data_IF_559373024903
#
_entry.id   IF_559373024903
#
_cell.length_a   1.000
_cell.length_b   1.000
_cell.length_c   1.000
_cell.angle_alpha   90.00
_cell.angle_beta   90.00
_cell.angle_gamma   90.00
#
_symmetry.space_group_name_H-M   'P 1'
#
loop_
_entity.id
_entity.type
_entity.pdbx_description
1 polymer ?
#
# COMPACT_ATOMS: atom_id res chain seq x y z
N UNK A 1 -85.09 -49.09 21.74
CA UNK A 1 -85.35 -50.53 20.56
C UNK A 1 -85.16 -49.73 19.16
N UNK A 2 -84.55 -50.17 18.23
CA UNK A 2 -84.00 -49.88 17.11
C UNK A 2 -82.28 -50.02 16.82
N UNK A 3 -81.65 -51.57 17.23
CA UNK A 3 -81.30 -52.03 16.32
C UNK A 3 -80.01 -51.49 15.02
N UNK A 4 -79.02 -51.70 15.92
CA UNK A 4 -78.41 -52.47 14.05
C UNK A 4 -76.89 -51.69 13.52
N UNK A 5 -76.01 -52.06 13.43
CA UNK A 5 -74.35 -51.13 13.32
C UNK A 5 -74.10 -51.71 11.65
N UNK A 6 -73.24 -50.22 11.68
CA UNK A 6 -72.43 -50.50 9.93
C UNK A 6 -70.66 -50.29 10.86
N UNK A 7 -70.53 -51.72 10.39
CA UNK A 7 -70.00 -52.19 8.89
C UNK A 7 -68.86 -51.36 8.30
N UNK A 8 -67.90 -51.67 8.71
CA UNK A 8 -66.36 -51.93 7.93
C UNK A 8 -66.30 -51.10 7.04
N UNK A 9 -65.17 -50.20 6.62
CA UNK A 9 -64.02 -50.51 6.05
C UNK A 9 -62.57 -49.66 6.72
N UNK A 10 -62.03 -50.90 6.55
CA UNK A 10 -60.25 -50.44 6.41
C UNK A 10 -60.02 -49.65 5.22
N UNK A 11 -60.01 -48.54 5.30
CA UNK A 11 -59.60 -47.71 3.99
C UNK A 11 -58.28 -48.29 4.19
N UNK A 12 -57.17 -48.94 3.86
CA UNK A 12 -55.93 -49.20 3.61
C UNK A 12 -55.86 -48.53 2.47
N UNK A 13 -55.41 -46.88 3.07
CA UNK A 13 -54.57 -46.04 1.78
C UNK A 13 -53.63 -46.70 1.62
N UNK A 14 -53.28 -47.32 0.44
CA UNK A 14 -52.14 -47.89 -0.71
C UNK A 14 -51.37 -46.29 -0.59
N UNK A 15 -50.67 -46.29 0.16
CA UNK A 15 -49.38 -45.56 0.12
C UNK A 15 -48.52 -46.09 -1.10
N UNK A 16 -49.12 -45.70 -2.41
CA UNK A 16 -48.47 -45.55 -3.69
C UNK A 16 -46.87 -44.99 -3.48
N UNK A 17 -46.13 -45.85 -3.24
CA UNK A 17 -44.42 -45.88 -3.69
C UNK A 17 -44.16 -45.57 -4.98
N UNK A 18 -44.59 -44.35 -5.31
CA UNK A 18 -44.36 -43.63 -6.75
C UNK A 18 -42.82 -43.11 -6.35
N UNK A 19 -41.95 -44.03 -5.42
CA UNK A 19 -40.53 -44.19 -6.07
C UNK A 19 -40.07 -45.26 -6.77
N UNK A 20 -39.77 -44.97 -8.12
CA UNK A 20 -38.56 -44.53 -9.03
C UNK A 20 -38.48 -44.34 -10.42
N UNK A 21 -38.90 -43.08 -10.14
CA UNK A 21 -38.48 -42.19 -11.49
C UNK A 21 -37.76 -40.65 -11.96
N UNK A 22 -37.32 -40.69 -10.53
CA UNK A 22 -35.55 -39.79 -10.26
C UNK A 22 -34.64 -41.00 -10.96
N UNK A 23 -34.82 -40.51 -12.20
CA UNK A 23 -34.32 -41.05 -12.93
C UNK A 23 -32.71 -41.47 -12.81
N UNK A 24 -31.85 -42.41 -12.83
CA UNK A 24 -30.42 -42.21 -12.44
C UNK A 24 -29.43 -41.31 -13.24
N UNK A 25 -29.24 -40.08 -12.16
CA UNK A 25 -28.57 -38.76 -12.90
C UNK A 25 -27.51 -39.56 -12.80
N UNK A 26 -26.42 -39.20 -14.00
CA UNK A 26 -24.77 -40.24 -14.23
C UNK A 26 -23.92 -39.79 -12.90
N UNK A 27 -23.85 -40.36 -11.76
CA UNK A 27 -22.40 -39.38 -10.66
C UNK A 27 -21.36 -39.10 -11.45
N UNK A 28 -20.98 -39.32 -12.75
CA UNK A 28 -20.33 -37.98 -13.36
C UNK A 28 -20.41 -36.70 -13.70
N UNK A 29 -21.98 -36.37 -13.52
CA UNK A 29 -23.00 -35.04 -13.42
C UNK A 29 -22.76 -34.07 -12.24
N UNK A 30 -22.67 -35.09 -11.44
CA UNK A 30 -23.05 -34.55 -9.75
C UNK A 30 -21.23 -34.05 -9.49
N UNK A 31 -20.30 -35.21 -10.20
CA UNK A 31 -18.87 -34.66 -9.94
C UNK A 31 -18.57 -33.03 -10.51
N UNK A 32 -19.06 -33.10 -11.72
CA UNK A 32 -18.62 -31.93 -12.46
C UNK A 32 -19.06 -30.74 -12.36
N UNK A 33 -20.54 -30.69 -11.35
CA UNK A 33 -21.24 -29.80 -10.94
C UNK A 33 -20.46 -29.27 -9.51
N UNK A 34 -20.06 -30.13 -8.48
CA UNK A 34 -19.72 -29.83 -7.31
C UNK A 34 -18.14 -29.36 -7.51
N UNK A 35 -17.38 -29.43 -8.79
CA UNK A 35 -16.05 -29.13 -9.18
C UNK A 35 -16.28 -27.44 -9.54
N UNK A 36 -17.44 -27.49 -10.56
CA UNK A 36 -17.62 -26.37 -10.68
C UNK A 36 -17.93 -24.99 -10.20
N UNK A 37 -18.61 -25.22 -9.01
CA UNK A 37 -19.49 -24.86 -7.82
C UNK A 37 -18.01 -23.69 -7.43
N UNK A 38 -17.08 -25.27 -6.66
CA UNK A 38 -15.95 -25.19 -5.87
C UNK A 38 -14.97 -23.46 -6.78
N UNK A 39 -15.19 -24.08 -8.15
CA UNK A 39 -13.96 -23.07 -8.48
C UNK A 39 -14.62 -21.58 -8.72
N UNK A 40 -16.07 -21.35 -8.93
CA UNK A 40 -16.44 -20.12 -8.63
C UNK A 40 -16.12 -19.44 -7.14
N UNK A 41 -16.34 -20.47 -6.80
CA UNK A 41 -15.79 -20.00 -4.83
C UNK A 41 -14.72 -19.73 -4.36
N UNK A 42 -13.77 -19.85 -4.98
CA UNK A 42 -12.12 -19.79 -5.07
C UNK A 42 -12.20 -18.42 -5.78
N UNK A 43 -12.26 -18.02 -7.17
CA UNK A 43 -12.90 -17.17 -7.94
C UNK A 43 -13.05 -15.86 -7.27
N UNK A 44 -14.74 -16.11 -6.60
CA UNK A 44 -15.14 -15.06 -5.62
C UNK A 44 -14.65 -14.33 -4.59
N UNK A 45 -13.78 -15.52 -4.11
CA UNK A 45 -12.53 -14.74 -2.77
C UNK A 45 -11.73 -14.25 -3.31
N UNK A 46 -11.00 -14.80 -4.23
CA UNK A 46 -9.63 -13.87 -5.09
C UNK A 46 -10.71 -12.13 -5.54
N UNK A 47 -11.36 -12.43 -6.05
CA UNK A 47 -12.08 -10.95 -6.63
C UNK A 47 -12.05 -10.21 -5.39
N UNK A 48 -12.59 -10.52 -4.02
CA UNK A 48 -12.70 -9.79 -2.77
C UNK A 48 -11.16 -9.26 -2.31
N UNK A 49 -10.01 -9.90 -2.51
CA UNK A 49 -8.60 -9.70 -2.08
C UNK A 49 -8.40 -8.27 -3.31
N UNK A 50 -8.43 -8.69 -4.52
CA UNK A 50 -8.04 -7.93 -5.19
C UNK A 50 -9.18 -6.68 -4.81
N UNK A 51 -10.70 -6.44 -4.95
CA UNK A 51 -11.20 -4.95 -4.85
C UNK A 51 -10.72 -4.70 -3.49
N UNK A 52 -10.40 -5.26 -1.99
CA UNK A 52 -10.07 -4.84 -0.85
C UNK A 52 -8.63 -4.30 -1.42
N UNK A 53 -7.74 -4.96 -1.92
CA UNK A 53 -6.88 -4.38 -2.53
C UNK A 53 -6.66 -3.05 -3.15
N UNK A 54 -7.52 -3.01 -4.49
CA UNK A 54 -7.94 -2.03 -4.88
C UNK A 54 -8.67 -0.73 -4.64
N UNK A 55 -9.04 -0.98 -3.29
CA UNK A 55 -9.84 -0.08 -2.18
C UNK A 55 -8.66 0.77 -1.53
N UNK A 56 -7.85 -0.37 -1.37
CA UNK A 56 -6.53 0.03 0.02
C UNK A 56 -5.66 0.90 -0.68
N UNK A 57 -4.79 0.24 -2.23
CA UNK A 57 -4.24 1.02 -3.27
C UNK A 57 -4.28 3.23 -3.41
N UNK A 58 -4.96 3.38 -3.59
CA UNK A 58 -5.52 4.96 -3.61
C UNK A 58 -4.84 5.30 -2.21
N UNK A 59 -5.51 4.59 -1.17
CA UNK A 59 -4.93 5.23 0.28
C UNK A 59 -3.25 5.36 0.07
N UNK A 60 -2.67 4.03 -0.01
CA UNK A 60 -1.25 4.18 -0.12
C UNK A 60 -0.49 4.92 -1.24
N UNK A 61 -1.16 5.29 -2.17
CA UNK A 61 -0.71 6.32 -3.28
C UNK A 61 -0.85 7.28 -2.68
N UNK A 62 -2.42 7.98 -2.30
CA UNK A 62 -2.71 9.69 -1.79
C UNK A 62 -2.10 9.54 -0.37
N UNK A 63 -0.89 8.94 -0.12
CA UNK A 63 0.15 9.94 1.15
C UNK A 63 0.85 10.98 0.37
N UNK A 64 -0.25 11.90 0.19
CA UNK A 64 0.70 12.93 -0.51
C UNK A 64 1.97 13.40 -0.42
N UNK A 65 2.47 13.63 0.22
CA UNK A 65 3.73 13.61 0.84
C UNK A 65 4.70 12.50 0.07
N UNK A 66 4.55 11.83 -0.36
CA UNK A 66 5.54 11.29 -1.15
C UNK A 66 5.41 11.78 -2.79
N UNK A 67 4.59 11.86 -3.56
CA UNK A 67 4.77 12.99 -4.47
C UNK A 67 4.64 14.05 -5.17
N UNK A 68 4.62 15.14 -3.52
CA UNK A 68 5.31 16.41 -4.12
C UNK A 68 6.58 16.51 -3.24
N UNK A 69 7.13 15.65 -2.67
CA UNK A 69 8.60 16.04 -1.79
C UNK A 69 9.68 14.97 -3.60
N UNK A 70 8.95 14.22 -4.31
CA UNK A 70 9.84 13.88 -5.72
C UNK A 70 9.34 14.42 -6.62
N UNK A 71 8.25 15.46 -6.43
CA UNK A 71 8.18 16.40 -7.50
C UNK A 71 8.89 18.10 -7.18
N UNK A 72 9.31 18.05 -6.01
CA UNK A 72 9.89 19.18 -5.24
C UNK A 72 11.58 18.94 -5.83
N UNK A 73 11.89 17.91 -5.08
CA UNK A 73 13.33 16.80 -5.58
C UNK A 73 13.44 17.13 -6.78
N UNK A 74 12.59 16.63 -7.52
CA UNK A 74 13.16 16.89 -9.14
C UNK A 74 12.96 18.02 -9.57
N UNK A 75 12.21 19.21 -9.13
CA UNK A 75 12.05 20.58 -9.30
C UNK A 75 13.53 21.42 -8.86
N UNK A 76 14.01 21.02 -8.18
CA UNK A 76 15.20 21.48 -7.74
C UNK A 76 16.81 20.69 -8.49
N UNK A 77 16.39 19.79 -8.55
CA UNK A 77 17.60 19.19 -9.55
C UNK A 77 17.56 19.90 -10.86
N UNK A 78 16.30 20.83 -11.01
CA UNK A 78 16.23 21.27 -12.44
C UNK A 78 16.80 22.95 -12.76
N UNK A 79 17.86 23.71 -13.22
CA UNK A 79 19.20 24.10 -13.05
C UNK A 79 18.59 25.85 -13.54
N UNK A 80 17.48 25.37 -14.31
CA UNK A 80 17.16 26.16 -14.87
C UNK A 80 15.07 27.01 -14.55
N UNK A 81 15.15 26.11 -13.50
CA UNK A 81 14.34 26.48 -12.39
C UNK A 81 14.44 26.72 -10.64
N UNK A 82 15.90 26.36 -10.75
CA UNK A 82 16.49 27.17 -9.01
C UNK A 82 17.18 28.54 -9.14
N UNK A 83 17.82 29.00 -8.29
CA UNK A 83 18.58 29.77 -8.46
C UNK A 83 19.46 29.57 -6.59
N UNK A 84 20.43 30.10 -6.76
CA UNK A 84 21.19 30.12 -5.40
C UNK A 84 21.25 31.40 -5.05
N UNK A 85 21.30 31.35 -3.83
CA UNK A 85 21.57 32.39 -2.66
C UNK A 85 22.16 32.07 -1.06
N UNK A 86 23.07 33.08 -0.54
CA UNK A 86 23.32 32.76 0.73
C UNK A 86 22.42 32.73 1.40
N UNK A 87 22.45 31.87 2.13
CA UNK A 87 21.51 32.21 3.78
C UNK A 87 22.24 32.50 5.16
N UNK A 88 22.09 32.55 5.75
CA UNK A 88 22.39 33.30 7.25
C UNK A 88 22.02 31.77 8.15
N UNK A 89 22.78 31.23 9.23
CA UNK A 89 22.40 29.96 9.99
C UNK A 89 21.89 30.62 10.88
N UNK A 90 20.45 29.84 11.52
CA UNK A 90 20.06 30.30 12.87
C UNK A 90 20.33 29.54 13.93
N UNK A 91 20.78 28.12 13.73
CA UNK A 91 21.06 27.42 14.52
C UNK A 91 21.13 25.83 14.00
N UNK A 92 22.21 25.51 15.21
CA UNK A 92 22.57 24.24 14.45
C UNK A 92 22.63 23.48 15.72
N UNK A 93 22.65 22.14 15.30
CA UNK A 93 22.64 20.67 16.30
C UNK A 93 23.16 19.23 15.49
N UNK A 94 23.58 18.71 16.60
CA UNK A 94 23.76 17.77 16.25
C UNK A 94 23.15 16.32 17.21
N UNK A 95 22.02 15.66 16.05
CA UNK A 95 21.10 14.68 16.13
C UNK A 95 21.73 13.40 15.76
N UNK A 96 20.71 13.68 14.47
CA UNK A 96 21.26 12.10 13.38
C UNK A 96 21.84 12.45 12.72
N UNK A 97 22.66 13.50 12.67
CA UNK A 97 23.72 14.37 11.60
C UNK A 97 24.42 15.64 12.18
N UNK A 98 24.54 16.55 11.21
CA UNK A 98 25.01 17.90 11.30
C UNK A 98 23.73 18.22 10.80
N UNK A 99 23.32 18.78 11.52
CA UNK A 99 21.72 19.76 10.90
C UNK A 99 21.75 21.37 11.48
N UNK A 100 21.74 21.84 10.58
CA UNK A 100 21.44 23.36 10.49
C UNK A 100 20.00 24.01 10.29
N UNK A 101 19.65 25.28 11.03
CA UNK A 101 18.59 26.12 10.76
C UNK A 101 18.86 26.90 9.95
N UNK A 102 18.49 27.73 9.15
CA UNK A 102 18.99 28.90 8.26
C UNK A 102 17.87 29.51 7.75
N UNK A 103 18.09 31.29 7.43
CA UNK A 103 17.13 32.08 7.10
C UNK A 103 18.04 32.68 5.76
N UNK A 104 17.49 33.18 4.73
CA UNK A 104 17.75 33.69 3.42
C UNK A 104 16.56 34.74 3.19
N UNK A 105 16.90 36.03 2.72
CA UNK A 105 15.80 37.08 2.37
C UNK A 105 16.23 37.58 0.83
N UNK A 106 14.85 37.65 0.01
CA UNK A 106 14.94 37.98 -1.17
C UNK A 106 13.79 38.95 -1.32
N UNK A 107 14.40 40.25 -1.28
CA UNK A 107 13.83 40.94 -1.50
C UNK A 107 13.59 41.35 -0.35
N UNK A 108 12.36 41.91 0.16
CA UNK A 108 10.99 42.28 1.55
C UNK A 108 11.01 41.00 2.29
N UNK A 109 11.21 39.67 2.50
CA UNK A 109 10.76 38.44 3.03
C UNK A 109 11.57 37.79 3.03
N UNK A 110 11.93 37.05 4.50
CA UNK A 110 13.12 36.22 4.86
C UNK A 110 12.40 34.94 4.54
N UNK A 111 12.74 33.92 4.43
CA UNK A 111 12.58 32.82 4.33
C UNK A 111 13.25 31.48 4.90
N UNK A 112 12.46 30.51 5.05
CA UNK A 112 12.99 29.36 5.93
C UNK A 112 12.35 28.35 4.99
N UNK A 113 13.38 26.87 5.35
CA UNK A 113 12.96 25.51 5.04
C UNK A 113 11.45 25.31 5.76
N UNK A 114 10.64 25.31 4.38
CA UNK A 114 9.48 24.46 4.43
C UNK A 114 9.05 22.99 3.99
N UNK A 115 8.27 22.50 4.42
CA UNK A 115 7.87 21.55 4.39
C UNK A 115 6.92 21.74 3.14
N UNK A 116 6.27 20.72 2.31
CA UNK A 116 4.72 20.41 1.98
C UNK A 116 3.51 20.61 3.12
N UNK A 117 3.84 19.96 4.17
CA UNK A 117 2.16 20.72 5.16
C UNK A 117 2.58 22.47 5.76
N UNK A 118 3.36 23.38 4.89
CA UNK A 118 3.56 24.16 5.34
C UNK A 118 4.30 24.65 6.60
N UNK A 119 5.23 23.60 7.10
CA UNK A 119 5.41 23.74 8.73
C UNK A 119 6.93 24.44 7.98
N UNK A 120 7.37 25.22 8.67
CA UNK A 120 8.60 26.21 7.99
C UNK A 120 9.67 26.24 9.32
N UNK A 121 10.86 26.63 9.32
CA UNK A 121 11.76 26.72 10.00
C UNK A 121 12.38 25.18 10.37
N UNK A 122 12.84 24.18 9.30
CA UNK A 122 13.03 23.15 9.24
C UNK A 122 13.76 22.84 9.80
N UNK A 123 14.66 21.99 10.19
CA UNK A 123 16.05 21.56 10.55
C UNK A 123 16.66 21.01 8.96
N UNK A 124 18.11 21.14 8.25
CA UNK A 124 18.62 20.35 7.17
C UNK A 124 19.90 20.18 7.31
N UNK A 125 19.85 18.69 6.65
CA UNK A 125 21.06 17.93 6.83
C UNK A 125 22.19 18.91 5.78
N UNK A 126 23.44 18.88 6.66
CA UNK A 126 24.99 19.33 5.75
C UNK A 126 25.62 18.53 6.02
N UNK A 127 26.75 18.74 5.06
CA UNK A 127 27.68 17.90 4.93
C UNK A 127 28.78 18.03 6.58
N UNK A 128 29.68 16.99 6.81
CA UNK A 128 30.47 17.42 7.51
C UNK A 128 31.47 17.99 7.45
N UNK A 129 31.64 18.93 6.34
CA UNK A 129 32.54 19.96 5.20
C UNK A 129 31.99 20.95 6.01
N UNK A 130 30.90 21.37 5.66
CA UNK A 130 30.27 22.30 5.94
C UNK A 130 29.78 22.55 7.51
N UNK A 131 30.18 21.22 8.16
CA UNK A 131 30.01 21.71 9.43
C UNK A 131 31.09 21.72 10.19
N UNK A 132 32.43 21.80 10.02
CA UNK A 132 33.16 22.03 10.23
C UNK A 132 33.59 23.97 9.58
N UNK A 133 33.24 24.13 8.51
CA UNK A 133 33.26 25.44 8.11
C UNK A 133 32.31 26.12 9.03
N UNK A 134 31.20 25.74 9.81
CA UNK A 134 30.48 26.31 10.61
C UNK A 134 31.45 26.48 11.94
N UNK A 135 31.53 25.25 12.57
CA UNK A 135 32.56 25.40 13.48
C UNK A 135 33.74 26.03 13.40
N UNK A 136 34.36 26.90 12.44
CA UNK A 136 35.17 27.76 12.23
C UNK A 136 34.84 28.97 12.23
N UNK A 137 32.96 29.42 12.32
CA UNK A 137 33.05 30.71 12.31
C UNK A 137 32.17 30.92 11.14
N UNK A 138 32.15 30.26 10.23
CA UNK A 138 31.17 30.53 8.96
C UNK A 138 29.62 30.72 8.95
N UNK A 139 29.43 32.10 9.11
CA UNK A 139 27.79 31.54 9.62
C UNK A 139 27.05 31.95 8.51
N UNK A 140 27.27 31.58 7.40
CA UNK A 140 26.54 31.34 5.94
C UNK A 140 26.63 30.45 5.51
N UNK A 141 25.82 29.59 4.60
CA UNK A 141 25.76 28.66 3.64
C UNK A 141 24.99 28.83 2.29
N UNK A 142 25.46 28.10 1.47
CA UNK A 142 25.10 28.25 0.12
C UNK A 142 23.67 27.66 0.17
N UNK A 143 22.47 28.22 -0.12
CA UNK A 143 21.20 27.88 -0.27
C UNK A 143 20.42 27.41 -1.84
N UNK A 144 19.64 26.93 -2.39
CA UNK A 144 19.02 26.51 -3.46
C UNK A 144 17.50 26.59 -3.45
N UNK A 145 16.92 27.14 -4.17
CA UNK A 145 15.59 27.58 -3.68
C UNK A 145 14.90 27.26 -5.55
N UNK A 146 13.87 27.12 -4.89
CA UNK A 146 13.01 27.03 -6.54
C UNK A 146 12.52 28.28 -6.81
N UNK A 147 12.58 29.07 -7.94
CA UNK A 147 12.04 30.37 -8.28
C UNK A 147 10.69 30.82 -8.14
N UNK A 148 9.98 29.78 -8.41
CA UNK A 148 8.12 29.88 -8.28
C UNK A 148 8.02 29.44 -6.53
N UNK A 149 8.50 28.99 -5.88
CA UNK A 149 8.47 29.05 -4.80
C UNK A 149 9.21 28.99 -3.51
N UNK A 150 9.95 30.08 -3.20
CA UNK A 150 10.99 30.35 -2.30
C UNK A 150 11.06 29.36 -1.49
N UNK A 151 9.93 29.02 -0.50
CA UNK A 151 9.69 28.20 0.75
C UNK A 151 10.58 26.75 0.14
N UNK A 152 10.46 26.61 -0.85
CA UNK A 152 10.69 24.88 -1.34
C UNK A 152 12.55 25.63 -1.01
N UNK A 153 13.64 25.32 -0.37
CA UNK A 153 15.31 25.34 -0.12
C UNK A 153 15.68 24.33 0.42
N UNK A 154 16.77 24.27 -0.05
CA UNK A 154 17.68 22.92 0.17
C UNK A 154 19.25 23.50 0.65
N UNK A 155 20.08 22.68 1.18
CA UNK A 155 21.19 23.16 1.21
C UNK A 155 22.37 22.85 -0.13
N UNK A 156 22.63 23.93 -0.72
CA UNK A 156 23.69 23.48 -1.66
C UNK A 156 24.10 22.18 -2.33
N UNK A 157 24.37 21.47 -3.34
CA UNK A 157 24.64 20.11 -3.36
C UNK A 157 25.86 19.85 -2.54
N UNK A 158 27.00 21.22 -2.53
CA UNK A 158 28.47 20.90 -2.01
C UNK A 158 28.12 21.43 -0.41
N UNK A 159 27.01 21.95 0.20
CA UNK A 159 26.58 21.88 1.47
C UNK A 159 26.05 21.02 1.92
N UNK A 160 24.80 19.96 1.30
CA UNK A 160 23.90 19.67 1.52
C UNK A 160 24.56 17.75 2.20
N UNK A 161 24.03 16.83 3.10
CA UNK A 161 25.03 15.92 3.48
C UNK A 161 24.94 14.54 3.07
N UNK A 162 23.75 14.75 1.80
CA UNK A 162 23.48 14.03 0.86
C UNK A 162 22.47 14.29 -0.32
N UNK A 163 23.17 13.81 -1.54
CA UNK A 163 22.41 14.11 -2.83
C UNK A 163 21.06 14.07 -3.02
N UNK A 164 20.05 14.70 -3.86
CA UNK A 164 18.74 14.49 -4.63
C UNK A 164 18.38 13.10 -4.48
N UNK A 165 19.72 12.44 -5.06
CA UNK A 165 19.38 10.88 -5.21
C UNK A 165 18.98 9.69 -4.17
N UNK A 166 19.26 10.37 -2.62
CA UNK A 166 18.70 9.67 -1.59
C UNK A 166 17.54 9.67 -1.34
N UNK A 167 16.71 10.69 -1.05
CA UNK A 167 15.78 10.70 -0.45
C UNK A 167 14.75 10.32 -1.97
N UNK A 168 14.80 10.37 -2.71
CA UNK A 168 14.11 9.72 -4.51
C UNK A 168 14.16 7.89 -4.14
N UNK A 169 15.69 7.54 -4.01
CA UNK A 169 15.53 5.99 -4.00
C UNK A 169 14.88 5.75 -2.60
N UNK A 170 14.94 5.76 -1.42
CA UNK A 170 14.53 5.58 -0.18
C UNK A 170 13.30 4.85 -0.52
N UNK A 171 12.19 5.98 -1.46
CA UNK A 171 10.96 6.30 -1.43
C UNK A 171 10.43 5.11 -2.85
N UNK A 172 11.78 5.17 -3.79
CA UNK A 172 11.37 4.32 -4.67
C UNK A 172 12.15 2.51 -4.25
N UNK A 173 12.75 2.19 -2.92
CA UNK A 173 12.61 1.45 -2.39
C UNK A 173 11.65 1.08 -1.67
N UNK A 174 10.78 1.72 -1.01
CA UNK A 174 9.54 1.50 -0.07
C UNK A 174 8.48 1.37 -0.77
N UNK A 175 8.64 1.57 -2.28
CA UNK A 175 7.18 1.05 -3.39
C UNK A 175 7.98 -0.19 -3.81
N UNK A 176 8.85 -0.57 -4.12
CA UNK A 176 9.72 -1.67 -4.62
C UNK A 176 9.00 -2.90 -3.24
N UNK A 177 9.82 -2.85 -2.18
CA UNK A 177 9.45 -3.15 -1.17
C UNK A 177 7.87 -3.86 -0.65
N UNK A 178 6.78 -2.52 -1.04
CA UNK A 178 5.35 -2.79 -1.14
C UNK A 178 5.34 -4.10 -1.94
N UNK A 179 5.89 -3.65 -3.15
CA UNK A 179 5.03 -4.43 -4.51
C UNK A 179 5.93 -5.85 -4.29
N UNK A 180 7.12 -6.22 -4.03
CA UNK A 180 7.22 -7.27 -3.43
C UNK A 180 6.60 -8.00 -2.24
N UNK A 181 6.46 -7.50 -1.43
CA UNK A 181 5.50 -7.56 -0.82
C UNK A 181 4.02 -8.03 -0.85
N UNK A 182 3.37 -7.34 -1.69
CA UNK A 182 2.55 -7.86 -2.18
C UNK A 182 2.72 -9.04 -3.37
N UNK A 183 3.25 -9.39 -3.89
CA UNK A 183 3.76 -10.39 -4.79
C UNK A 183 3.70 -11.46 -3.96
N UNK A 184 4.84 -11.18 -3.17
CA UNK A 184 5.07 -12.51 -2.32
C UNK A 184 3.76 -12.94 -1.29
N UNK A 185 2.71 -11.83 -0.95
CA UNK A 185 1.79 -12.88 -0.60
C UNK A 185 0.73 -13.00 -1.60
N UNK A 186 0.62 -13.06 -2.65
CA UNK A 186 -0.53 -13.66 -3.74
C UNK A 186 0.38 -14.91 -4.14
N UNK A 187 1.70 -14.78 -4.24
CA UNK A 187 2.33 -15.93 -4.38
C UNK A 187 2.35 -17.13 -3.78
N UNK A 188 2.34 -16.69 -2.22
CA UNK A 188 2.23 -17.50 -0.90
C UNK A 188 0.46 -18.17 -1.03
N UNK A 189 -0.27 -17.26 -0.95
CA UNK A 189 -1.78 -17.64 -1.18
C UNK A 189 -1.96 -18.66 -2.06
N UNK A 190 -1.15 -18.51 -3.45
CA UNK A 190 -1.53 -19.58 -4.55
C UNK A 190 -1.05 -20.92 -4.46
N UNK A 191 0.30 -20.74 -3.59
CA UNK A 191 1.15 -22.04 -2.93
C UNK A 191 0.52 -23.14 -1.65
N UNK A 192 -0.20 -21.87 -0.75
CA UNK A 192 -0.87 -22.71 0.45
C UNK A 192 -2.07 -23.08 -0.43
N UNK A 193 -3.23 -23.01 -1.30
CA UNK A 193 -3.96 -23.22 -2.28
C UNK A 193 -4.09 -24.60 -2.68
N UNK A 194 -2.81 -24.66 -3.57
CA UNK A 194 -2.30 -26.03 -3.93
C UNK A 194 -1.83 -27.07 -3.26
N UNK A 195 -1.56 -26.84 -1.85
CA UNK A 195 -1.11 -27.53 -0.47
C UNK A 195 -2.27 -28.11 0.17
N UNK A 196 -3.71 -27.46 -0.01
CA UNK A 196 -4.41 -27.72 0.62
C UNK A 196 -5.39 -28.58 0.05
N UNK A 197 -5.60 -28.32 -1.36
CA UNK A 197 -6.16 -28.96 -2.48
C UNK A 197 -5.51 -30.31 -2.38
N UNK A 198 -3.94 -30.58 -2.69
CA UNK A 198 -3.07 -31.65 -2.66
C UNK A 198 -3.47 -32.86 -1.57
N UNK A 199 -3.63 -31.75 -0.21
CA UNK A 199 -3.67 -32.47 1.56
C UNK A 199 -5.55 -32.85 1.87
N UNK A 200 -6.33 -32.46 0.81
CA UNK A 200 -8.09 -32.67 1.35
C UNK A 200 -8.02 -33.96 1.63
N UNK A 201 -8.45 -34.87 2.66
CA UNK A 201 -8.60 -35.79 3.00
C UNK A 201 -9.28 -36.93 1.99
N UNK A 202 -9.45 -37.43 1.09
CA UNK A 202 -10.27 -38.43 0.59
C UNK A 202 -11.30 -38.23 1.03
N UNK A 203 -12.85 -37.96 1.08
CA UNK A 203 -14.06 -38.10 1.53
C UNK A 203 -14.40 -39.70 1.68
N UNK A 204 -14.15 -40.74 2.96
CA UNK A 204 -13.87 -42.07 2.83
C UNK A 204 -15.80 -41.41 3.00
N UNK A 205 -16.49 -42.18 1.71
CA UNK A 205 -17.72 -41.91 1.60
C UNK A 205 -17.84 -43.85 2.52
N UNK A 206 -18.64 -43.68 3.52
CA UNK A 206 -19.17 -45.12 4.04
C UNK A 206 -20.07 -45.29 3.39
N UNK A 207 -19.45 -46.79 2.21
CA UNK A 207 -20.57 -47.96 2.03
C UNK A 207 -21.47 -48.28 3.12
N UNK A 208 -22.69 -47.96 2.77
CA UNK A 208 -23.40 -48.29 3.79
C UNK A 208 -24.89 -49.50 2.38
#
# INVERSE_FOLDING_TARGET
MGLCPFSTRSRRCDRRSGSDDFADVPEDLWRQTNDMIQIIRDVQRWWVLIVVWLCFSPIILSIPAGLETVRDARALADFQRTSSVTATIVDTRLYRGYEVRYAFDLGDRSYTKADEFGREDLWSDVSIRAWHSIQAGENKIAVTYLRSNPAISRPSPGVAKNSTSSDVADSYALLILLAVLTFGWLFAGERLRRFIVANRPAATVPYI
#
